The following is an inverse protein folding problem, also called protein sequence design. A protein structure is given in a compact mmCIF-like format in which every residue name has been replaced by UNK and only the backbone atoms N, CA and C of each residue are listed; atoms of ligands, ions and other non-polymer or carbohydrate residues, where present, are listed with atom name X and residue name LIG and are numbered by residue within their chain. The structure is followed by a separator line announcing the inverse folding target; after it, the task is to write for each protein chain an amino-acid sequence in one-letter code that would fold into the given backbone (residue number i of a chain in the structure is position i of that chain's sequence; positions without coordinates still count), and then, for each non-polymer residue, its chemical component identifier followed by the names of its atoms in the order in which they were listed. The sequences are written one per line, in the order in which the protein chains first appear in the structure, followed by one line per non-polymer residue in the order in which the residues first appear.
data_IF_571533923615
#
_entry.id   IF_571533923615
#
_cell.length_a   1.000
_cell.length_b   1.000
_cell.length_c   1.000
_cell.angle_alpha   90.00
_cell.angle_beta   90.00
_cell.angle_gamma   90.00
#
_symmetry.space_group_name_H-M   'P 1'
#
loop_
_entity.id
_entity.type
_entity.pdbx_description
1 polymer ?
#
# COMPACT_ATOMS: atom_id res chain seq x y z
N UNK A 1 6.44 -6.12 -22.76
CA UNK A 1 6.60 -6.95 -21.54
C UNK A 1 8.30 -7.44 -21.52
N UNK A 2 9.46 -7.70 -22.41
CA UNK A 2 10.73 -7.68 -21.74
C UNK A 2 11.32 -6.82 -20.82
N UNK A 3 11.20 -5.68 -21.19
CA UNK A 3 11.37 -4.53 -19.80
C UNK A 3 10.91 -5.01 -18.46
N UNK A 4 9.59 -5.46 -18.69
CA UNK A 4 8.97 -5.74 -17.04
C UNK A 4 9.51 -7.02 -16.66
N UNK A 5 9.95 -7.60 -17.40
CA UNK A 5 10.69 -9.23 -17.22
C UNK A 5 12.20 -8.81 -16.24
N UNK A 6 12.65 -8.18 -16.86
CA UNK A 6 14.11 -7.44 -16.63
C UNK A 6 14.11 -6.93 -15.45
N UNK A 7 12.93 -5.97 -15.27
CA UNK A 7 13.26 -5.61 -13.76
C UNK A 7 12.53 -6.57 -12.49
N UNK A 8 11.93 -7.01 -12.78
CA UNK A 8 11.56 -8.78 -11.54
C UNK A 8 12.84 -9.25 -11.88
N UNK A 9 13.13 -9.91 -13.00
CA UNK A 9 14.74 -10.66 -12.88
C UNK A 9 15.83 -9.86 -11.88
N UNK A 10 15.82 -8.64 -11.72
CA UNK A 10 17.04 -7.28 -11.13
C UNK A 10 16.70 -7.09 -9.70
N UNK A 11 15.10 -6.80 -10.20
CA UNK A 11 14.58 -6.80 -8.32
C UNK A 11 15.27 -8.37 -7.84
N UNK A 12 14.75 -9.67 -8.16
CA UNK A 12 15.24 -10.82 -7.46
C UNK A 12 16.89 -11.13 -7.24
N UNK A 13 17.21 -10.64 -7.88
CA UNK A 13 18.78 -10.96 -7.94
C UNK A 13 19.34 -9.92 -6.81
N UNK A 14 18.80 -8.43 -6.73
CA UNK A 14 19.28 -7.43 -5.84
C UNK A 14 18.95 -8.10 -4.62
N UNK A 15 17.84 -8.47 -3.87
CA UNK A 15 17.34 -9.26 -3.05
C UNK A 15 17.93 -10.57 -2.23
N UNK A 16 18.77 -11.02 -3.51
CA UNK A 16 19.23 -12.81 -3.12
C UNK A 16 20.38 -11.73 -3.28
N UNK A 17 21.22 -10.69 -3.09
CA UNK A 17 22.53 -10.51 -2.79
C UNK A 17 22.33 -9.86 -1.52
N UNK A 18 21.25 -9.18 -1.09
CA UNK A 18 21.16 -8.80 0.34
C UNK A 18 21.04 -9.28 1.45
N UNK A 19 20.49 -11.19 0.77
CA UNK A 19 20.60 -12.18 1.90
C UNK A 19 22.42 -12.42 2.26
N UNK A 20 23.47 -12.22 1.83
CA UNK A 20 24.66 -12.28 2.35
C UNK A 20 25.12 -11.28 3.13
N UNK A 21 24.44 -9.99 3.07
CA UNK A 21 25.12 -8.83 4.20
C UNK A 21 23.68 -8.66 5.11
N UNK A 22 22.46 -9.44 5.41
CA UNK A 22 21.80 -9.37 6.30
C UNK A 22 21.91 -9.65 7.66
N UNK A 23 22.81 -10.44 7.89
CA UNK A 23 23.38 -10.57 9.02
C UNK A 23 24.08 -9.21 10.02
N UNK A 24 24.61 -8.24 9.12
CA UNK A 24 25.35 -7.11 9.67
C UNK A 24 23.93 -6.15 10.21
N UNK A 25 22.94 -6.65 10.18
CA UNK A 25 21.80 -5.52 11.17
C UNK A 25 20.99 -6.40 12.14
N UNK A 26 20.60 -5.91 12.95
CA UNK A 26 19.82 -6.11 13.98
C UNK A 26 18.42 -6.46 13.49
N UNK A 27 18.06 -5.25 12.87
CA UNK A 27 16.43 -5.24 12.43
C UNK A 27 16.50 -5.06 11.17
N UNK A 28 15.49 -5.79 10.17
CA UNK A 28 14.84 -5.36 8.50
C UNK A 28 13.82 -4.80 9.03
N UNK A 29 13.34 -3.67 8.28
CA UNK A 29 12.56 -3.06 8.28
C UNK A 29 11.71 -3.46 6.90
N UNK A 30 10.36 -3.60 6.48
CA UNK A 30 9.92 -4.65 5.62
C UNK A 30 8.64 -3.24 4.99
N UNK A 31 8.68 -2.55 4.08
CA UNK A 31 7.79 -1.78 3.44
C UNK A 31 7.20 -2.46 2.78
N UNK A 32 5.46 -3.00 2.97
CA UNK A 32 4.88 -3.52 1.98
C UNK A 32 5.56 -5.37 1.63
N UNK A 33 6.30 -5.55 1.28
CA UNK A 33 6.86 -6.75 0.90
C UNK A 33 8.33 -6.77 0.27
N UNK A 34 9.12 -7.93 0.71
CA UNK A 34 10.52 -7.79 0.00
C UNK A 34 10.67 -7.63 -1.35
N UNK A 35 9.88 -8.79 -1.93
CA UNK A 35 9.90 -9.10 -3.37
C UNK A 35 8.01 -9.18 -3.73
N UNK A 36 7.55 -8.39 -4.47
CA UNK A 36 6.12 -8.53 -4.95
C UNK A 36 5.52 -9.70 -5.35
N UNK A 37 6.40 -10.67 -6.08
CA UNK A 37 5.73 -12.04 -6.45
C UNK A 37 6.32 -13.39 -5.75
N UNK A 38 5.45 -14.26 -5.69
CA UNK A 38 5.51 -15.42 -5.14
C UNK A 38 5.25 -15.45 -3.26
N UNK A 39 6.07 -16.54 -3.06
CA UNK A 39 5.74 -16.78 -2.12
C UNK A 39 7.10 -15.71 -0.98
N UNK A 40 6.72 -16.45 0.44
CA UNK A 40 7.42 -15.16 1.13
C UNK A 40 9.20 -16.10 1.98
N UNK A 41 9.53 -16.55 0.60
CA UNK A 41 11.00 -16.64 0.83
C UNK A 41 12.33 -16.16 1.19
N UNK A 42 11.88 -14.93 0.56
CA UNK A 42 12.98 -13.85 1.60
C UNK A 42 12.46 -13.65 2.76
N UNK A 43 11.34 -13.09 3.13
CA UNK A 43 11.00 -12.84 4.36
C UNK A 43 11.48 -13.45 5.30
N UNK A 44 11.24 -14.94 5.28
CA UNK A 44 11.69 -16.19 5.92
C UNK A 44 13.14 -16.19 6.17
N UNK A 45 13.99 -16.31 4.76
CA UNK A 45 15.33 -15.81 5.00
C UNK A 45 15.82 -14.95 5.77
N UNK A 46 15.20 -13.72 5.79
CA UNK A 46 15.71 -12.53 6.57
C UNK A 46 14.80 -12.68 8.24
N UNK A 47 14.00 -13.60 8.62
CA UNK A 47 13.22 -13.70 9.74
C UNK A 47 14.43 -14.74 10.91
N UNK A 48 15.20 -15.43 10.16
CA UNK A 48 15.93 -16.08 10.47
C UNK A 48 17.41 -15.87 10.61
N UNK A 49 17.43 -14.35 10.38
CA UNK A 49 18.87 -13.68 10.54
C UNK A 49 19.13 -12.22 11.23
N UNK A 50 17.68 -11.91 11.30
CA UNK A 50 16.95 -10.35 11.84
C UNK A 50 16.31 -10.33 12.00
N UNK A 51 15.59 -9.96 13.24
CA UNK A 51 14.72 -8.82 13.74
C UNK A 51 13.47 -8.45 12.70
N UNK A 52 12.42 -8.46 11.97
CA UNK A 52 11.67 -8.48 11.12
C UNK A 52 10.77 -7.18 11.94
N UNK A 53 10.66 -6.17 11.16
CA UNK A 53 9.73 -5.37 11.34
C UNK A 53 8.58 -4.74 10.20
N UNK A 54 7.74 -5.42 9.81
CA UNK A 54 6.80 -5.24 8.84
C UNK A 54 5.90 -3.78 9.11
N UNK A 55 6.16 -3.00 7.80
CA UNK A 55 5.03 -1.78 7.70
C UNK A 55 4.31 -2.03 6.06
N UNK A 56 3.29 -1.43 6.19
CA UNK A 56 2.05 -1.38 5.21
C UNK A 56 1.13 -0.50 5.70
N UNK A 57 0.56 0.25 4.38
CA UNK A 57 -0.46 1.44 4.83
C UNK A 57 -1.29 1.12 3.81
N UNK A 58 -1.32 -0.18 2.73
CA UNK A 58 -2.30 -0.40 1.94
C UNK A 58 -3.37 -2.07 2.01
N UNK A 59 -4.13 -1.96 2.22
CA UNK A 59 -5.21 -3.53 1.80
C UNK A 59 -4.34 -4.55 0.75
N UNK A 60 -2.78 -4.72 0.98
CA UNK A 60 -2.29 -5.42 -0.47
C UNK A 60 -2.37 -6.76 -0.26
N UNK A 61 -3.57 -7.63 0.61
CA UNK A 61 -3.86 -8.89 0.26
C UNK A 61 -4.76 -9.09 -0.04
N UNK A 62 -5.76 -7.72 -0.75
CA UNK A 62 -7.28 -7.33 -0.91
C UNK A 62 -6.37 -7.69 -2.77
N UNK A 63 -6.84 -8.68 -3.83
CA UNK A 63 -6.97 -9.05 -4.94
C UNK A 63 -7.12 -7.97 -6.24
N UNK A 64 -6.83 -6.57 -5.84
CA UNK A 64 -7.55 -5.55 -6.45
C UNK A 64 -6.04 -5.35 -7.68
N UNK A 65 -6.65 -6.49 -8.68
CA UNK A 65 -5.51 -6.32 -9.70
C UNK A 65 -6.55 -5.56 -11.16
N UNK A 66 -5.49 -4.72 -11.26
CA UNK A 66 -5.95 -3.61 -12.65
C UNK A 66 -6.33 -4.46 -13.82
N UNK A 67 -6.59 -4.35 -14.23
CA UNK A 67 -7.15 -5.28 -15.99
C UNK A 67 -5.53 -5.39 -17.10
N UNK A 68 -5.12 -4.12 -16.52
CA UNK A 68 -3.76 -4.71 -17.30
C UNK A 68 -2.53 -5.59 -16.66
N UNK A 69 -2.87 -5.84 -15.68
CA UNK A 69 -1.78 -7.24 -14.45
C UNK A 69 -2.31 -8.14 -14.62
N UNK A 70 -3.37 -8.50 -15.03
CA UNK A 70 -4.27 -9.61 -14.84
C UNK A 70 -3.36 -11.09 -15.07
N UNK A 71 -2.23 -10.97 -16.11
CA UNK A 71 -2.04 -11.90 -16.53
C UNK A 71 -0.38 -12.54 -15.26
N UNK A 72 -0.56 -11.45 -14.42
CA UNK A 72 0.76 -11.82 -12.74
C UNK A 72 -0.37 -11.73 -11.97
N UNK A 73 -1.72 -12.09 -12.19
CA UNK A 73 -2.46 -12.14 -11.24
C UNK A 73 -2.33 -13.35 -10.26
N UNK A 74 -2.00 -14.85 -10.89
CA UNK A 74 -1.61 -16.24 -10.83
C UNK A 74 -0.17 -16.25 -9.86
N UNK A 75 0.42 -14.68 -10.20
CA UNK A 75 1.84 -15.36 -9.37
C UNK A 75 1.75 -13.88 -7.73
N UNK A 76 0.76 -14.16 -7.52
CA UNK A 76 0.15 -12.98 -6.28
C UNK A 76 -0.36 -14.02 -5.23
N UNK A 77 0.22 -14.01 -4.31
CA UNK A 77 -0.02 -14.81 -3.06
C UNK A 77 -0.78 -13.98 -1.91
N UNK A 78 -2.38 -13.96 -1.88
CA UNK A 78 -2.87 -13.40 -0.78
C UNK A 78 -2.81 -13.48 0.46
N UNK A 79 -2.30 -14.79 0.92
CA UNK A 79 -1.70 -15.28 1.90
C UNK A 79 -0.65 -14.76 2.25
N UNK A 80 0.09 -13.60 1.66
CA UNK A 80 2.02 -13.76 1.74
C UNK A 80 1.46 -12.62 2.70
N UNK A 81 0.72 -11.78 2.61
CA UNK A 81 0.92 -10.14 3.86
C UNK A 81 0.63 -11.35 5.23
N UNK A 82 -0.56 -12.02 5.53
CA UNK A 82 -0.41 -12.63 6.66
C UNK A 82 0.67 -13.52 7.51
N UNK A 83 1.43 -14.39 5.90
CA UNK A 83 2.29 -14.61 6.21
C UNK A 83 3.56 -13.71 6.92
N UNK A 84 3.66 -12.56 6.45
CA UNK A 84 4.80 -11.71 6.62
C UNK A 84 4.43 -11.29 8.25
N UNK A 85 3.46 -10.87 8.66
CA UNK A 85 2.73 -10.24 9.74
C UNK A 85 3.00 -11.38 10.91
N UNK A 86 3.28 -12.80 10.86
CA UNK A 86 3.89 -13.73 11.73
C UNK A 86 4.62 -13.51 11.59
N UNK A 87 5.87 -13.43 10.88
CA UNK A 87 7.11 -13.95 10.90
C UNK A 87 7.98 -12.24 11.50
N UNK A 88 7.07 -11.38 11.70
CA UNK A 88 7.52 -10.01 12.32
C UNK A 88 7.27 -10.14 13.73
N UNK A 89 8.20 -9.39 14.26
CA UNK A 89 8.53 -8.83 15.70
C UNK A 89 7.64 -8.09 16.02
N UNK A 90 7.65 -7.07 15.05
CA UNK A 90 6.21 -5.77 15.06
C UNK A 90 5.77 -5.31 14.15
N UNK A 91 4.51 -4.83 13.77
CA UNK A 91 4.19 -4.87 12.61
C UNK A 91 3.31 -3.08 13.10
N UNK A 92 3.51 -2.27 12.05
CA UNK A 92 3.21 -1.18 11.83
C UNK A 92 2.11 -1.12 10.44
N UNK A 93 0.98 -0.41 10.98
CA UNK A 93 -0.45 -0.61 10.00
C UNK A 93 -0.68 0.81 9.90
N UNK A 94 -1.21 1.43 8.87
CA UNK A 94 -1.14 3.00 8.59
C UNK A 94 -3.04 3.16 8.77
N UNK A 95 -3.81 2.25 9.40
CA UNK A 95 -4.65 2.82 10.26
C UNK A 95 -5.42 1.30 10.74
N UNK A 96 -7.12 1.87 11.42
CA UNK A 96 -7.01 0.70 12.74
C UNK A 96 -7.41 -0.40 11.05
N UNK A 97 -8.35 -0.45 10.43
CA UNK A 97 -8.78 -1.68 9.47
C UNK A 97 -7.59 -2.06 9.12
N UNK A 98 -6.36 -1.86 8.94
CA UNK A 98 -4.68 -2.33 8.57
C UNK A 98 -4.63 -3.21 10.18
N UNK A 99 -5.07 -2.54 10.86
CA UNK A 99 -4.41 -3.19 12.57
C UNK A 99 -5.12 -4.24 12.65
N UNK A 100 -6.34 -4.41 12.06
CA UNK A 100 -7.16 -5.48 12.78
C UNK A 100 -6.87 -6.95 11.84
N UNK A 101 -6.84 -6.27 10.64
CA UNK A 101 -6.08 -6.86 9.98
C UNK A 101 -4.84 -7.73 10.47
N UNK A 102 -4.10 -7.26 10.68
CA UNK A 102 -2.64 -7.61 11.33
C UNK A 102 -3.00 -8.14 12.87
N UNK A 103 -3.71 -8.17 13.26
CA UNK A 103 -4.03 -8.69 14.56
C UNK A 103 -4.70 -10.33 14.49
N UNK A 104 -5.22 -10.49 13.71
CA UNK A 104 -5.48 -12.16 13.54
C UNK A 104 -3.84 -13.03 13.11
N UNK A 105 -2.89 -12.23 12.95
CA UNK A 105 -1.96 -13.02 12.86
C UNK A 105 -0.59 -12.61 13.86
N UNK A 106 -0.34 -11.58 14.00
CA UNK A 106 0.48 -11.54 15.10
C UNK A 106 -0.16 -9.93 16.69
N UNK A 107 0.34 -10.29 18.02
CA UNK A 107 -0.46 -9.73 19.17
C UNK A 107 0.46 -8.22 18.95
N UNK A 108 1.78 -8.40 18.18
CA UNK A 108 2.71 -6.81 18.13
C UNK A 108 2.16 -5.67 17.44
N UNK A 109 1.09 -5.43 16.99
CA UNK A 109 0.49 -4.41 16.12
C UNK A 109 0.65 -2.51 16.53
N UNK A 110 1.13 -1.83 15.65
CA UNK A 110 1.06 -0.27 16.49
C UNK A 110 0.36 0.14 15.12
N UNK A 111 -0.47 0.89 15.17
CA UNK A 111 -0.91 1.99 14.39
C UNK A 111 0.35 3.24 14.00
N UNK A 112 0.67 3.73 13.07
CA UNK A 112 1.42 4.45 12.42
C UNK A 112 0.88 5.04 11.24
N UNK A 113 -0.21 5.91 11.29
CA UNK A 113 -0.42 6.71 9.82
C UNK A 113 0.19 7.47 9.64
N UNK A 114 0.24 7.40 7.94
CA UNK A 114 1.04 8.07 7.16
C UNK A 114 0.39 9.70 7.17
N UNK A 115 2.01 10.43 7.46
CA UNK A 115 1.78 11.66 7.27
C UNK A 115 2.31 12.72 6.76
N UNK A 116 2.14 13.79 6.75
CA UNK A 116 2.63 15.18 5.79
C UNK A 116 3.62 16.06 6.42
N UNK A 117 4.34 16.40 5.98
CA UNK A 117 5.17 17.65 6.33
C UNK A 117 4.13 18.88 6.70
N UNK A 118 3.63 19.24 8.14
CA UNK A 118 2.91 20.73 7.58
C UNK A 118 3.54 21.70 7.98
N UNK A 119 4.97 21.70 8.15
CA UNK A 119 5.85 22.84 7.32
C UNK A 119 5.58 23.50 6.32
N UNK A 120 5.69 22.16 5.24
CA UNK A 120 5.49 22.16 3.91
C UNK A 120 3.69 22.45 3.43
N UNK A 121 3.09 22.02 3.92
CA UNK A 121 1.88 21.94 3.37
C UNK A 121 0.92 22.16 4.55
N UNK A 122 0.74 23.54 3.94
CA UNK A 122 -0.32 24.50 4.98
C UNK A 122 -1.65 24.68 4.46
N UNK A 123 -2.84 24.72 5.49
CA UNK A 123 -4.27 25.03 4.58
C UNK A 123 -4.27 25.99 3.88
N UNK A 124 -4.48 26.38 2.81
CA UNK A 124 -5.43 27.23 1.98
C UNK A 124 -6.73 27.35 2.07
N UNK A 125 -6.59 28.39 2.66
CA UNK A 125 -8.43 29.03 2.80
C UNK A 125 -8.78 29.83 1.73
N UNK A 126 -9.82 29.28 1.13
CA UNK A 126 -10.10 29.97 -0.15
C UNK A 126 -11.19 31.10 0.53
N UNK A 127 -11.17 32.84 -0.09
CA UNK A 127 -11.90 33.52 0.43
C UNK A 127 -13.06 33.92 -0.22
N UNK A 128 -13.08 33.24 -1.53
CA UNK A 128 -14.29 33.10 -2.37
C UNK A 128 -15.34 31.84 -1.94
N UNK A 129 -16.52 31.47 -1.60
CA UNK A 129 -17.16 31.44 -0.97
C UNK A 129 -18.36 30.64 -2.64
N UNK A 130 -18.74 31.72 -2.92
CA UNK A 130 -19.57 31.55 -4.26
C UNK A 130 -20.29 29.91 -4.93
N UNK A 131 -18.74 29.37 -4.72
CA UNK A 131 -18.42 27.82 -5.68
C UNK A 131 -17.88 26.88 -4.70
N UNK A 132 -18.69 25.82 -4.53
CA UNK A 132 -17.94 24.91 -3.95
C UNK A 132 -17.08 23.98 -4.76
N UNK A 133 -15.90 23.83 -5.13
CA UNK A 133 -15.40 22.67 -5.60
C UNK A 133 -15.49 21.30 -5.28
N UNK A 134 -15.68 20.01 -5.65
CA UNK A 134 -15.28 19.12 -5.45
C UNK A 134 -14.10 18.66 -5.99
N UNK A 135 -12.82 17.98 -5.59
CA UNK A 135 -12.13 17.79 -6.27
C UNK A 135 -11.74 16.37 -6.28
N UNK A 136 -11.49 15.39 -6.99
CA UNK A 136 -10.73 13.70 -6.97
C UNK A 136 -9.41 14.00 -7.40
N UNK A 137 -8.26 13.22 -7.05
CA UNK A 137 -7.31 13.30 -7.38
C UNK A 137 -6.76 11.72 -6.59
N UNK A 138 -6.11 11.17 -7.80
CA UNK A 138 -6.31 9.32 -7.92
C UNK A 138 -5.17 8.97 -9.24
N UNK A 139 -4.70 7.97 -9.50
CA UNK A 139 -4.50 7.50 -10.49
C UNK A 139 -5.40 6.80 -11.66
N UNK A 140 -5.22 6.52 -12.68
CA UNK A 140 -6.18 5.65 -14.12
C UNK A 140 -6.49 4.28 -13.45
N UNK A 141 -5.12 3.61 -12.55
CA UNK A 141 -6.12 2.73 -11.92
C UNK A 141 -6.44 2.56 -10.35
N UNK A 142 -7.04 3.68 -9.69
CA UNK A 142 -8.33 3.92 -8.66
C UNK A 142 -9.38 4.83 -9.05
N UNK A 143 -9.02 4.97 -10.49
CA UNK A 143 -10.57 5.83 -10.79
C UNK A 143 -12.11 4.80 -10.68
N UNK A 144 -12.36 3.78 -10.70
CA UNK A 144 -13.20 2.90 -9.93
C UNK A 144 -13.58 2.89 -8.83
N UNK A 145 -12.80 3.37 -7.72
CA UNK A 145 -13.15 3.94 -6.76
C UNK A 145 -13.55 5.19 -6.40
N UNK A 146 -13.55 5.99 -7.45
CA UNK A 146 -14.62 7.18 -7.59
C UNK A 146 -15.84 6.82 -8.22
N UNK A 147 -16.01 6.04 -9.20
CA UNK A 147 -17.33 5.76 -9.63
C UNK A 147 -18.27 5.13 -8.52
N UNK A 148 -17.59 4.95 -7.33
CA UNK A 148 -18.64 4.30 -6.59
C UNK A 148 -19.48 5.61 -5.71
N UNK A 149 -18.83 6.60 -5.82
CA UNK A 149 -19.52 8.19 -5.53
C UNK A 149 -20.22 8.84 -6.30
N UNK A 150 -20.44 8.39 -7.47
CA UNK A 150 -21.34 9.13 -8.88
C UNK A 150 -22.61 9.59 -8.22
N UNK A 151 -23.33 8.58 -7.60
CA UNK A 151 -25.11 8.77 -7.46
C UNK A 151 -24.49 10.03 -6.27
N UNK A 152 -23.58 9.69 -5.36
CA UNK A 152 -24.07 11.05 -4.39
C UNK A 152 -23.49 12.64 -5.13
N UNK A 153 -22.52 12.53 -5.84
CA UNK A 153 -22.10 13.63 -6.89
C UNK A 153 -23.62 14.11 -7.63
N UNK A 154 -24.01 13.19 -8.22
CA UNK A 154 -25.58 13.35 -8.86
C UNK A 154 -26.44 14.24 -7.96
N UNK A 155 -26.76 14.34 -7.37
CA UNK A 155 -27.04 14.23 -5.87
C UNK A 155 -27.18 16.06 -5.46
N UNK A 156 -25.54 16.01 -5.40
CA UNK A 156 -25.00 17.43 -4.47
C UNK A 156 -25.14 18.25 -5.82
N UNK A 157 -25.12 17.98 -6.89
CA UNK A 157 -24.82 18.68 -8.16
C UNK A 157 -26.00 19.14 -8.52
N UNK A 158 -27.22 18.53 -8.62
CA UNK A 158 -28.44 18.85 -8.66
C UNK A 158 -28.74 19.60 -7.54
N UNK A 159 -28.81 19.17 -6.16
CA UNK A 159 -29.82 20.22 -5.25
C UNK A 159 -28.80 21.53 -4.91
N UNK A 160 -27.44 21.74 -5.23
CA UNK A 160 -26.37 22.70 -4.98
C UNK A 160 -25.94 23.29 -6.00
N UNK A 161 -25.72 22.99 -7.13
CA UNK A 161 -25.35 23.79 -8.57
C UNK A 161 -23.86 23.37 -8.07
N UNK A 162 -23.14 22.59 -7.48
CA UNK A 162 -21.55 22.44 -7.22
C UNK A 162 -21.18 21.82 -8.69
N UNK A 163 -19.92 22.37 -8.75
CA UNK A 163 -19.00 22.02 -9.87
C UNK A 163 -17.90 21.18 -9.19
N UNK A 164 -17.96 20.07 -9.97
CA UNK A 164 -16.73 18.99 -9.88
C UNK A 164 -15.75 18.67 -10.83
N UNK A 165 -14.85 18.88 -10.71
CA UNK A 165 -13.55 18.72 -11.41
C UNK A 165 -12.95 17.53 -11.03
N UNK A 166 -12.28 16.87 -11.96
CA UNK A 166 -11.78 15.89 -12.49
C UNK A 166 -10.07 15.96 -12.57
N UNK A 167 -9.25 15.66 -11.47
CA UNK A 167 -7.92 15.95 -11.88
C UNK A 167 -7.14 14.73 -12.42
#
# INVERSE_FOLDING_TARGET
YFKKLGIVIKGFLKRRRELKTIRQYDIVFIQREAFMLGSTWFERKYAKRSTIIFDYDDAIWLDLVSGHNRVFRFLKNPDKTGKIIRLSKLVFAGNQYLADYAAKFNQNVAIVPTTIDTAVYQPAYRTDKEKVCIGWSGSFSTIQHFETCLEALKIIKEKYGTVVYFK
#
